data_IF_019041407941
#
_entry.id   IF_019041407941
#
_cell.length_a   1.000
_cell.length_b   1.000
_cell.length_c   1.000
_cell.angle_alpha   90.00
_cell.angle_beta   90.00
_cell.angle_gamma   90.00
#
_symmetry.space_group_name_H-M   'P 1'
#
loop_
_entity.id
_entity.type
_entity.pdbx_description
1 polymer ?
#
# COMPACT_ATOMS: atom_id res chain seq x y z
N UNK A 1 4.47 13.52 -1.96
CA UNK A 1 3.86 11.92 -2.50
C UNK A 1 2.35 12.47 -1.99
N UNK A 2 1.46 12.46 -3.03
CA UNK A 2 0.20 12.68 -2.80
C UNK A 2 -0.66 11.64 -2.38
N UNK A 3 -1.85 11.74 -1.20
CA UNK A 3 -2.36 10.88 -0.11
C UNK A 3 -2.96 10.12 -1.02
N UNK A 4 -3.46 9.14 -0.61
CA UNK A 4 -3.86 7.98 -1.59
C UNK A 4 -4.92 7.10 -0.98
N UNK A 5 -6.24 8.05 0.08
CA UNK A 5 -6.33 7.23 1.55
C UNK A 5 -7.17 6.09 1.15
N UNK A 6 -7.87 5.73 -0.45
CA UNK A 6 -8.75 4.56 -0.36
C UNK A 6 -7.93 3.22 -0.47
N UNK A 7 -6.79 3.52 -0.94
CA UNK A 7 -5.75 2.90 -1.92
C UNK A 7 -5.14 2.04 -0.57
N UNK A 8 -4.57 3.16 0.47
CA UNK A 8 -3.70 2.27 1.65
C UNK A 8 -4.88 2.31 2.54
N UNK A 9 -6.02 2.51 2.87
CA UNK A 9 -7.76 1.75 3.58
C UNK A 9 -6.90 0.63 3.07
N UNK A 10 -7.63 0.03 1.58
CA UNK A 10 -8.13 -1.59 1.24
C UNK A 10 -6.45 -1.95 1.79
N UNK A 11 -5.43 -1.55 1.27
CA UNK A 11 -4.45 -2.13 2.01
C UNK A 11 -3.81 -2.55 3.22
N UNK A 12 -3.99 -1.87 3.80
CA UNK A 12 -4.24 -1.65 5.62
C UNK A 12 -5.27 -2.77 5.67
N UNK A 13 -6.58 -2.70 5.60
CA UNK A 13 -7.41 -3.59 5.80
C UNK A 13 -6.84 -5.44 5.40
N UNK A 14 -6.15 -5.32 4.39
CA UNK A 14 -5.40 -7.25 4.23
C UNK A 14 -4.21 -6.99 4.89
N UNK A 15 -3.50 -5.80 5.57
CA UNK A 15 -2.30 -6.34 6.07
C UNK A 15 -1.68 -7.37 6.59
N UNK A 16 -2.73 -7.87 7.52
CA UNK A 16 -2.56 -9.02 8.55
C UNK A 16 -3.36 -10.29 8.17
N UNK A 17 -4.16 -10.18 6.28
CA UNK A 17 -4.60 -11.34 6.42
C UNK A 17 -3.18 -11.91 5.26
N UNK A 18 -3.66 -13.48 5.58
CA UNK A 18 -2.52 -14.15 4.75
C UNK A 18 -3.34 -14.44 3.54
N UNK A 19 -3.15 -13.20 2.47
CA UNK A 19 -3.28 -13.80 1.36
C UNK A 19 -2.10 -13.03 0.55
N UNK A 20 -2.47 -13.19 -0.50
CA UNK A 20 -1.37 -12.50 -1.88
C UNK A 20 -2.43 -11.70 -2.29
N UNK A 21 -1.41 -10.39 -2.48
CA UNK A 21 -1.65 -8.99 -2.49
C UNK A 21 -1.24 -8.37 -3.87
N UNK A 22 -2.08 -8.66 -5.06
CA UNK A 22 -1.55 -8.43 -6.06
C UNK A 22 -2.13 -7.29 -6.78
N UNK A 23 -1.20 -6.29 -6.98
CA UNK A 23 -1.16 -4.54 -7.38
C UNK A 23 -1.00 -4.62 -9.16
N UNK A 24 -2.25 -4.60 -9.77
CA UNK A 24 -2.17 -4.29 -11.24
C UNK A 24 -2.28 -2.77 -11.39
N UNK A 25 -2.10 -2.62 -12.63
CA UNK A 25 -2.45 -1.52 -14.22
C UNK A 25 -1.11 -1.13 -14.67
N UNK A 26 -1.12 0.07 -15.94
CA UNK A 26 -0.52 0.34 -16.83
C UNK A 26 0.72 0.78 -16.35
N UNK A 27 2.01 0.89 -17.01
CA UNK A 27 3.05 1.67 -17.11
C UNK A 27 3.26 2.93 -16.69
N UNK A 28 4.26 3.37 -15.86
CA UNK A 28 4.24 4.82 -15.32
C UNK A 28 2.69 5.03 -14.08
N UNK A 29 1.67 4.17 -13.66
CA UNK A 29 0.55 4.65 -13.01
C UNK A 29 0.87 5.06 -11.48
N UNK A 30 2.42 4.77 -10.92
CA UNK A 30 2.49 4.95 -9.68
C UNK A 30 2.16 3.79 -8.69
N UNK A 31 2.77 2.52 -9.23
CA UNK A 31 2.43 1.10 -8.47
C UNK A 31 3.60 1.61 -7.37
N UNK A 32 4.76 1.51 -8.01
CA UNK A 32 5.96 1.45 -7.03
C UNK A 32 5.71 2.30 -6.07
N UNK A 33 5.26 4.16 -5.72
CA UNK A 33 5.14 4.89 -5.09
C UNK A 33 4.16 5.04 -4.63
N UNK A 34 3.04 3.77 -4.76
CA UNK A 34 1.80 3.37 -3.95
C UNK A 34 2.40 2.12 -2.94
N UNK A 35 3.32 1.57 -3.07
CA UNK A 35 3.89 0.28 -2.00
C UNK A 35 4.80 1.09 -1.15
N UNK A 36 5.64 2.00 -2.10
CA UNK A 36 6.45 2.71 -1.08
C UNK A 36 5.25 3.91 0.48
N UNK A 37 4.77 4.09 -0.14
CA UNK A 37 3.87 5.06 0.60
C UNK A 37 2.83 3.83 2.06
N UNK A 38 2.53 3.13 1.25
CA UNK A 38 1.83 1.59 1.67
C UNK A 38 2.93 1.07 3.19
N UNK A 39 4.18 1.13 2.89
CA UNK A 39 5.72 1.13 3.41
C UNK A 39 5.54 2.23 4.73
N UNK A 40 6.01 3.28 4.60
CA UNK A 40 5.89 4.53 5.44
C UNK A 40 4.26 4.35 6.53
N UNK A 41 3.12 4.09 6.01
CA UNK A 41 2.12 3.97 6.87
C UNK A 41 2.07 2.47 7.64
N UNK A 42 2.88 1.34 7.64
CA UNK A 42 3.62 0.06 7.98
C UNK A 42 4.08 0.34 9.16
N UNK A 43 5.43 1.62 9.12
CA UNK A 43 6.52 1.88 9.80
C UNK A 43 6.01 3.04 10.78
N UNK A 44 5.16 3.44 10.20
CA UNK A 44 4.14 4.43 11.17
C UNK A 44 3.14 3.87 12.22
N UNK A 45 2.92 2.66 12.30
CA UNK A 45 1.74 2.06 13.14
C UNK A 45 2.93 0.81 13.79
N UNK A 46 3.92 0.90 13.73
CA UNK A 46 5.06 -0.20 14.65
C UNK A 46 5.28 -1.50 13.78
N UNK A 47 5.00 -1.71 12.34
CA UNK A 47 5.52 -2.61 12.14
C UNK A 47 7.17 -2.52 11.69
N UNK A 48 8.06 -3.25 11.96
CA UNK A 48 9.51 -3.33 11.78
C UNK A 48 10.19 -3.90 10.95
#
# INVERSE_FOLDING_TARGET
>A
MHDRPDYIKTLLEFKDKKVIKIITGIRRCGKSSLLMLFIERLLQIGVS
#
